data_IF_399592487795
#
_entry.id   IF_399592487795
#
_cell.length_a   1.000
_cell.length_b   1.000
_cell.length_c   1.000
_cell.angle_alpha   90.00
_cell.angle_beta   90.00
_cell.angle_gamma   90.00
#
_symmetry.space_group_name_H-M   'P 1'
#
loop_
_entity.id
_entity.type
_entity.pdbx_description
1 polymer ?
#
# COMPACT_ATOMS: atom_id res chain seq x y z
N UNK A 1 30.59 6.71 -25.02
CA UNK A 1 30.51 5.69 -26.12
C UNK A 1 29.56 4.65 -25.43
N UNK A 2 28.64 4.49 -25.48
CA UNK A 2 27.62 3.58 -25.38
C UNK A 2 27.95 2.03 -25.70
N UNK A 3 27.88 1.49 -24.81
CA UNK A 3 28.78 -0.41 -25.48
C UNK A 3 26.84 -0.96 -25.07
N UNK A 4 26.17 -0.86 -25.91
CA UNK A 4 25.29 -1.78 -26.14
C UNK A 4 25.28 -3.45 -25.62
N UNK A 5 24.25 -3.71 -25.06
CA UNK A 5 23.75 -4.90 -24.20
C UNK A 5 23.48 -6.22 -25.42
N UNK A 6 24.13 -7.02 -25.58
CA UNK A 6 23.46 -8.15 -26.41
C UNK A 6 22.64 -9.20 -25.56
N UNK A 7 21.45 -9.19 -25.80
CA UNK A 7 20.47 -9.47 -25.75
C UNK A 7 21.01 -11.37 -26.18
N UNK A 8 20.98 -12.09 -25.52
CA UNK A 8 21.52 -13.67 -25.70
C UNK A 8 20.00 -14.37 -25.14
N UNK A 9 19.00 -14.71 -25.88
CA UNK A 9 17.99 -15.72 -26.32
C UNK A 9 18.66 -17.10 -26.06
N UNK A 10 17.78 -17.73 -24.85
CA UNK A 10 18.69 -19.08 -24.72
C UNK A 10 17.57 -20.28 -23.68
N UNK A 11 16.58 -20.25 -25.07
CA UNK A 11 15.37 -20.94 -24.32
C UNK A 11 16.09 -22.80 -24.68
N UNK A 12 16.05 -23.61 -23.68
CA UNK A 12 15.56 -24.89 -23.54
C UNK A 12 14.74 -25.66 -23.16
N UNK A 13 13.92 -25.74 -23.58
CA UNK A 13 12.75 -27.48 -23.47
C UNK A 13 11.91 -27.61 -23.83
N UNK A 14 11.23 -29.04 -24.80
CA UNK A 14 10.13 -29.41 -25.26
C UNK A 14 9.48 -28.61 -26.25
N UNK A 15 10.06 -29.21 -27.70
CA UNK A 15 8.66 -29.50 -28.49
C UNK A 15 7.48 -29.98 -27.55
N UNK A 16 6.79 -29.72 -28.22
CA UNK A 16 5.81 -30.62 -28.28
C UNK A 16 3.56 -29.38 -28.37
N UNK A 17 3.52 -29.13 -29.77
CA UNK A 17 2.03 -29.22 -30.33
C UNK A 17 1.05 -28.70 -28.95
N UNK A 18 0.77 -27.24 -29.43
CA UNK A 18 -0.68 -26.89 -29.49
C UNK A 18 -0.70 -25.89 -29.77
N UNK A 19 -0.93 -25.43 -31.43
CA UNK A 19 -1.72 -24.28 -31.33
C UNK A 19 -3.12 -23.89 -30.77
N UNK A 20 -3.45 -23.16 -30.10
CA UNK A 20 -4.66 -22.29 -30.24
C UNK A 20 -4.98 -21.12 -29.57
N UNK A 21 -4.27 -19.84 -30.36
CA UNK A 21 -4.64 -18.25 -29.89
C UNK A 21 -6.42 -18.25 -30.02
N UNK A 22 -7.65 -18.88 -29.19
CA UNK A 22 -8.66 -18.47 -28.49
C UNK A 22 -8.66 -17.34 -28.15
N UNK A 23 -9.04 -16.42 -28.76
CA UNK A 23 -9.41 -15.03 -28.61
C UNK A 23 -10.75 -15.36 -27.11
N UNK A 24 -10.20 -14.90 -26.24
CA UNK A 24 -11.60 -14.55 -25.28
C UNK A 24 -12.25 -13.00 -25.60
N UNK A 25 -13.37 -13.40 -26.90
CA UNK A 25 -14.32 -12.53 -26.96
C UNK A 25 -15.67 -12.76 -26.68
N UNK A 26 -15.86 -13.02 -25.15
CA UNK A 26 -17.43 -13.30 -24.73
C UNK A 26 -17.67 -12.00 -24.14
N UNK A 27 -18.15 -11.15 -24.43
CA UNK A 27 -18.85 -10.18 -24.30
C UNK A 27 -20.08 -10.33 -23.46
N UNK A 28 -20.00 -9.95 -22.20
CA UNK A 28 -21.19 -10.58 -21.29
C UNK A 28 -22.75 -9.51 -22.16
N UNK A 29 -23.94 -10.35 -21.68
CA UNK A 29 -25.31 -9.50 -22.05
C UNK A 29 -25.40 -8.38 -21.22
N UNK A 30 -25.30 -6.97 -21.39
CA UNK A 30 -25.91 -5.96 -21.44
C UNK A 30 -27.69 -5.87 -21.31
N UNK A 31 -27.82 -6.62 -20.14
CA UNK A 31 -29.37 -6.39 -19.33
C UNK A 31 -29.59 -4.04 -19.40
N UNK A 32 -30.97 -4.26 -19.24
CA UNK A 32 -31.12 -2.48 -18.71
C UNK A 32 -31.08 -2.96 -17.53
N UNK A 33 -29.80 -1.55 -17.47
CA UNK A 33 -29.27 -0.83 -16.14
C UNK A 33 -30.36 -0.42 -15.20
N UNK A 34 -30.39 -1.19 -14.09
CA UNK A 34 -32.03 -0.04 -13.39
C UNK A 34 -31.07 1.13 -12.81
N UNK A 35 -31.76 1.99 -12.18
CA UNK A 35 -31.14 3.85 -12.20
C UNK A 35 -30.20 2.94 -10.91
N UNK A 36 -28.71 3.48 -10.62
CA UNK A 36 -28.28 3.46 -9.93
C UNK A 36 -27.98 4.33 -8.97
N UNK A 37 -28.58 4.83 -8.13
CA UNK A 37 -28.49 5.77 -6.98
C UNK A 37 -27.30 5.63 -6.75
N UNK A 38 -26.67 6.67 -6.83
CA UNK A 38 -24.99 6.55 -6.29
C UNK A 38 -25.27 6.17 -5.02
N UNK A 39 -24.01 4.88 -4.40
CA UNK A 39 -23.78 4.69 -3.44
C UNK A 39 -23.26 5.97 -2.72
N UNK A 40 -23.47 6.07 -1.46
CA UNK A 40 -22.48 6.69 -0.94
C UNK A 40 -20.84 6.53 -1.05
N UNK A 41 -20.12 7.79 -1.75
CA UNK A 41 -18.47 7.52 -2.02
C UNK A 41 -18.30 6.76 -0.71
N UNK A 42 -17.88 5.21 -0.48
CA UNK A 42 -16.94 4.97 0.53
C UNK A 42 -15.77 5.16 0.40
N UNK A 43 -15.68 6.36 1.58
CA UNK A 43 -13.97 6.73 1.76
C UNK A 43 -13.16 5.22 1.39
N UNK A 44 -12.38 4.79 0.90
CA UNK A 44 -11.29 3.76 0.62
C UNK A 44 -10.80 3.82 2.19
N UNK A 45 -10.19 3.15 2.27
CA UNK A 45 -9.30 2.30 3.71
C UNK A 45 -8.30 3.12 3.59
N UNK A 46 -7.56 4.12 4.57
CA UNK A 46 -5.89 4.92 4.03
C UNK A 46 -6.02 6.18 3.49
N UNK A 47 -7.37 6.66 2.97
CA UNK A 47 -8.00 8.06 2.81
C UNK A 47 -7.75 9.36 3.43
N UNK A 48 -7.93 8.44 4.95
CA UNK A 48 -7.79 9.69 6.22
C UNK A 48 -6.23 10.06 5.78
N UNK A 49 -6.04 11.57 6.81
CA UNK A 49 -4.89 12.51 6.72
C UNK A 49 -4.84 13.37 8.18
N UNK A 50 -4.24 13.11 9.07
CA UNK A 50 -4.18 13.99 10.08
C UNK A 50 -3.37 15.34 9.33
N UNK A 51 -3.51 16.41 10.15
CA UNK A 51 -2.89 17.59 10.26
C UNK A 51 -0.87 17.72 9.69
N UNK A 52 -0.89 16.26 10.32
CA UNK A 52 0.89 15.93 9.48
C UNK A 52 0.74 15.24 9.06
N UNK A 53 -0.47 14.83 7.91
CA UNK A 53 -0.26 13.60 6.61
C UNK A 53 -0.20 12.22 7.22
N UNK A 54 -0.38 12.05 8.27
CA UNK A 54 -0.22 10.18 9.13
C UNK A 54 -1.87 9.86 9.08
N UNK A 55 -1.79 8.65 8.51
CA UNK A 55 -3.47 7.58 8.25
C UNK A 55 -3.53 7.08 9.86
N UNK A 56 -4.35 7.48 10.66
CA UNK A 56 -4.30 7.13 11.71
C UNK A 56 -5.29 5.69 11.85
N UNK A 57 -5.90 5.90 10.61
CA UNK A 57 -6.92 4.24 10.31
C UNK A 57 -5.80 3.36 10.01
N UNK A 58 -4.35 3.61 9.70
CA UNK A 58 -3.92 2.61 9.34
C UNK A 58 -2.74 2.51 10.44
N UNK A 59 -3.04 2.94 11.43
CA UNK A 59 -2.03 2.87 12.93
C UNK A 59 -0.84 3.93 12.98
N UNK A 60 -1.05 4.98 11.91
CA UNK A 60 0.34 6.28 12.12
C UNK A 60 -0.29 7.09 12.94
N UNK A 61 0.82 7.68 13.59
CA UNK A 61 0.61 8.77 14.30
C UNK A 61 1.88 9.22 14.50
N UNK A 62 1.62 10.70 14.67
CA UNK A 62 2.82 12.05 14.03
C UNK A 62 3.67 11.87 15.50
N UNK A 63 5.10 12.02 15.64
CA UNK A 63 5.62 12.12 16.74
C UNK A 63 6.74 13.11 16.29
N UNK A 64 6.67 13.95 17.00
CA UNK A 64 7.57 15.32 17.46
C UNK A 64 8.92 14.82 17.30
N UNK A 65 9.21 14.30 18.22
CA UNK A 65 10.90 13.83 18.48
C UNK A 65 11.64 13.28 16.52
N UNK A 66 10.49 13.05 16.09
CA UNK A 66 11.65 12.49 14.80
C UNK A 66 10.83 13.27 13.35
N UNK A 67 9.96 13.85 13.76
CA UNK A 67 9.33 14.11 12.73
C UNK A 67 8.62 13.16 11.35
N UNK A 68 7.95 12.61 12.07
CA UNK A 68 7.68 10.95 10.79
C UNK A 68 6.39 10.76 11.99
N UNK A 69 5.83 10.05 10.63
CA UNK A 69 4.16 9.09 11.10
C UNK A 69 5.09 7.76 11.72
N UNK A 70 4.94 7.51 12.65
CA UNK A 70 5.10 5.90 13.52
C UNK A 70 4.48 5.21 13.92
N UNK A 71 4.62 4.22 13.74
CA UNK A 71 3.69 3.32 14.32
C UNK A 71 4.09 2.85 16.29
N UNK A 72 3.07 3.82 17.13
CA UNK A 72 3.57 3.60 17.88
C UNK A 72 3.68 2.15 18.60
N UNK A 73 2.99 1.10 18.66
CA UNK A 73 3.52 -0.01 18.86
C UNK A 73 4.57 -0.60 18.42
N UNK A 74 5.49 -0.64 17.31
CA UNK A 74 6.55 -0.70 16.79
C UNK A 74 7.46 0.00 17.14
N UNK A 75 7.36 1.40 17.71
CA UNK A 75 8.08 1.80 18.66
C UNK A 75 8.34 1.65 19.59
N UNK A 76 7.12 1.25 20.40
CA UNK A 76 7.05 0.78 21.72
C UNK A 76 8.33 -0.49 22.15
N UNK A 77 7.61 -1.52 21.09
CA UNK A 77 8.84 -2.43 21.08
C UNK A 77 10.33 -2.26 20.86
N UNK A 78 10.60 -1.44 19.76
CA UNK A 78 11.87 -0.70 19.19
C UNK A 78 12.56 -0.28 20.50
N UNK A 79 12.18 0.72 21.06
CA UNK A 79 12.66 1.35 22.21
C UNK A 79 12.16 0.94 23.74
N UNK A 80 11.39 -0.27 23.78
CA UNK A 80 11.72 -0.44 25.01
C UNK A 80 10.68 -0.14 26.19
N UNK A 81 9.73 0.33 25.92
CA UNK A 81 8.83 0.97 26.58
C UNK A 81 7.32 0.23 26.27
N UNK A 82 6.26 0.32 27.68
CA UNK A 82 5.41 -0.13 26.97
C UNK A 82 3.89 0.27 26.44
N UNK A 83 3.57 0.07 25.85
CA UNK A 83 2.61 1.02 24.72
C UNK A 83 1.42 1.46 25.82
N UNK A 84 1.23 2.70 25.71
CA UNK A 84 0.41 3.49 26.32
C UNK A 84 0.65 5.01 25.90
N UNK A 85 -0.62 5.52 25.84
CA UNK A 85 -0.80 6.94 24.72
C UNK A 85 0.17 7.84 26.00
N UNK A 86 0.68 7.94 27.38
CA UNK A 86 1.29 8.87 27.78
C UNK A 86 2.63 8.20 27.60
N UNK A 87 3.27 7.01 27.84
CA UNK A 87 4.22 6.63 27.12
C UNK A 87 4.53 6.97 25.59
N UNK A 88 3.95 6.74 24.93
CA UNK A 88 3.91 7.28 23.09
C UNK A 88 4.44 9.02 23.48
N UNK A 89 2.99 9.44 24.02
CA UNK A 89 3.52 11.28 24.03
C UNK A 89 4.76 11.46 24.70
N UNK A 90 5.34 10.68 25.97
CA UNK A 90 6.46 11.24 26.46
C UNK A 90 7.32 10.46 25.76
N UNK A 91 7.66 9.91 24.81
CA UNK A 91 8.44 9.58 23.98
C UNK A 91 8.36 10.56 22.79
N UNK A 92 7.63 10.68 22.28
CA UNK A 92 7.46 12.04 21.32
C UNK A 92 7.49 13.33 21.44
N UNK A 93 7.09 13.65 22.75
CA UNK A 93 7.50 15.20 23.33
C UNK A 93 8.89 15.64 23.23
N UNK A 94 9.82 14.72 23.42
CA UNK A 94 11.10 14.76 23.59
C UNK A 94 11.71 15.29 22.25
N UNK A 95 12.10 16.42 21.62
CA UNK A 95 12.85 16.56 20.77
C UNK A 95 14.39 17.11 21.31
N UNK A 96 14.95 15.78 20.45
CA UNK A 96 16.54 15.83 20.48
C UNK A 96 17.10 14.60 22.03
N UNK A 97 17.28 13.42 21.45
CA UNK A 97 18.13 12.75 21.74
C UNK A 97 19.33 12.62 21.05
#
# INVERSE_FOLDING_TARGET
MERPMPMRVTCPFSALLFCCVAACATQAPVGPAKPQTPAPAANMPGSDRDANGCIPSAGYAWCTRTRQCVRPGELAQKQGFKLTLESFDGYCANPEQ
#
